data_IF_706405441491
#
_entry.id   IF_706405441491
#
_cell.length_a   1.000
_cell.length_b   1.000
_cell.length_c   1.000
_cell.angle_alpha   90.00
_cell.angle_beta   90.00
_cell.angle_gamma   90.00
#
_symmetry.space_group_name_H-M   'P 1'
#
loop_
_entity.id
_entity.type
_entity.pdbx_description
1 polymer ?
#
# COMPACT_ATOMS: atom_id res chain seq x y z
N UNK A 1 12.78 28.49 33.97
CA UNK A 1 14.26 28.86 33.19
C UNK A 1 15.40 27.88 33.31
N UNK A 2 15.18 26.47 33.66
CA UNK A 2 16.30 25.61 33.43
C UNK A 2 16.75 25.16 32.29
N UNK A 3 16.47 25.76 30.89
CA UNK A 3 16.61 25.05 29.57
C UNK A 3 18.41 25.59 29.35
N UNK A 4 18.67 26.45 30.43
CA UNK A 4 20.27 27.68 29.49
C UNK A 4 20.81 27.07 29.94
N UNK A 5 21.26 25.83 31.50
CA UNK A 5 22.14 25.19 32.13
C UNK A 5 22.36 24.05 31.34
N UNK A 6 22.07 23.36 30.24
CA UNK A 6 22.27 22.40 29.52
C UNK A 6 23.47 22.58 28.38
N UNK A 7 24.38 21.49 28.12
CA UNK A 7 25.43 21.47 27.30
C UNK A 7 24.57 21.47 25.72
N UNK A 8 24.99 22.28 24.84
CA UNK A 8 24.63 22.50 23.49
C UNK A 8 24.45 21.03 22.73
N UNK A 9 25.19 20.19 22.73
CA UNK A 9 24.76 18.94 22.54
C UNK A 9 24.06 18.18 22.89
N UNK A 10 23.28 18.39 24.04
CA UNK A 10 22.05 17.52 24.77
C UNK A 10 21.22 18.25 24.30
N UNK A 11 21.19 19.67 23.87
CA UNK A 11 19.77 20.28 23.76
C UNK A 11 20.09 20.17 21.60
N UNK A 12 21.02 19.79 21.45
CA UNK A 12 20.36 19.11 20.32
C UNK A 12 19.94 17.66 19.84
N UNK A 13 20.08 16.86 20.79
CA UNK A 13 20.20 15.54 21.13
C UNK A 13 18.22 15.83 21.43
N UNK A 14 17.64 16.76 22.40
CA UNK A 14 16.80 16.83 22.43
C UNK A 14 15.86 17.13 21.68
N UNK A 15 16.62 18.30 20.72
CA UNK A 15 15.51 18.70 19.73
C UNK A 15 15.71 17.61 18.84
N UNK A 16 16.37 16.56 18.22
CA UNK A 16 16.33 15.58 17.45
C UNK A 16 15.44 14.73 18.09
N UNK A 17 14.94 14.27 19.14
CA UNK A 17 14.13 13.45 19.83
C UNK A 17 12.88 14.13 19.98
N UNK A 18 12.60 15.38 20.40
CA UNK A 18 11.48 15.72 20.26
C UNK A 18 10.91 16.02 19.11
N UNK A 19 11.78 16.78 18.18
CA UNK A 19 11.52 16.66 16.17
C UNK A 19 10.92 15.00 15.37
N UNK A 20 11.47 14.09 16.05
CA UNK A 20 11.46 12.71 15.81
C UNK A 20 9.94 12.39 16.03
N UNK A 21 9.73 12.56 17.62
CA UNK A 21 8.80 12.16 18.32
C UNK A 21 7.27 13.54 17.89
N UNK A 22 7.36 14.27 17.36
CA UNK A 22 6.36 14.89 16.65
C UNK A 22 6.25 14.56 15.06
N UNK A 23 7.11 14.31 14.87
CA UNK A 23 6.83 14.40 13.25
C UNK A 23 6.08 12.66 13.48
N UNK A 24 6.17 11.59 14.41
CA UNK A 24 5.43 10.14 14.53
C UNK A 24 4.15 10.96 15.33
N UNK A 25 3.62 12.32 16.11
CA UNK A 25 2.11 12.43 15.98
C UNK A 25 1.18 12.65 14.83
N UNK A 26 1.99 12.89 13.33
CA UNK A 26 0.95 12.97 12.66
C UNK A 26 0.73 11.20 12.13
N UNK A 27 1.43 10.23 12.30
CA UNK A 27 1.16 9.32 11.55
C UNK A 27 0.87 8.31 12.56
N UNK A 28 0.09 7.50 12.14
CA UNK A 28 -0.91 6.34 13.14
C UNK A 28 0.82 5.16 12.67
N UNK A 29 0.69 4.33 13.16
CA UNK A 29 1.89 3.22 13.49
C UNK A 29 1.03 1.75 13.08
N UNK A 30 0.38 0.96 12.54
CA UNK A 30 -0.38 -0.37 12.84
C UNK A 30 0.73 -1.71 11.90
N UNK A 31 0.44 -2.84 12.87
CA UNK A 31 1.07 -3.62 11.92
C UNK A 31 0.59 -4.29 11.25
N UNK A 32 1.25 -4.65 9.60
CA UNK A 32 0.57 -4.64 8.57
C UNK A 32 1.76 -6.26 8.32
N UNK A 33 1.05 -7.30 7.12
CA UNK A 33 1.29 -8.37 6.54
C UNK A 33 2.58 -7.92 5.49
N UNK A 34 3.52 -8.51 5.16
CA UNK A 34 4.51 -8.55 4.64
C UNK A 34 3.70 -7.96 2.99
N UNK A 35 2.87 -8.77 2.91
CA UNK A 35 2.11 -8.99 1.54
C UNK A 35 1.18 -7.81 1.26
N UNK A 36 0.73 -7.08 2.15
CA UNK A 36 -0.04 -5.82 2.23
C UNK A 36 0.86 -4.68 2.29
N UNK A 37 2.18 -5.01 2.60
CA UNK A 37 2.87 -3.94 2.21
C UNK A 37 3.16 -3.86 0.79
N UNK A 38 3.77 -5.15 0.25
CA UNK A 38 3.57 -5.06 -1.23
C UNK A 38 2.52 -4.68 -2.18
N UNK A 39 1.62 -4.90 -1.85
CA UNK A 39 0.31 -4.66 -2.56
C UNK A 39 0.03 -3.56 -2.38
N UNK A 40 0.07 -2.31 -1.26
CA UNK A 40 -0.25 -1.10 -1.53
C UNK A 40 1.23 -0.22 -2.00
N UNK A 41 2.44 -0.63 -1.95
CA UNK A 41 3.79 -0.09 -2.70
C UNK A 41 3.60 -0.01 -4.51
N UNK A 42 3.17 -1.70 -4.66
CA UNK A 42 2.31 -1.77 -6.15
C UNK A 42 1.12 -0.61 -6.57
N UNK A 43 0.28 -0.93 -5.90
CA UNK A 43 -0.94 0.26 -5.78
C UNK A 43 -0.59 1.44 -6.42
N UNK A 44 0.33 2.25 -5.01
CA UNK A 44 0.87 3.63 -5.48
C UNK A 44 1.80 3.92 -6.71
N UNK A 45 2.57 3.14 -6.96
CA UNK A 45 3.38 2.73 -8.66
C UNK A 45 1.95 2.76 -9.49
N UNK A 46 1.13 2.43 -9.38
CA UNK A 46 -0.13 2.28 -10.62
C UNK A 46 -0.87 3.85 -10.43
N UNK A 47 -0.48 4.43 -9.24
CA UNK A 47 -1.32 5.93 -8.82
C UNK A 47 -0.07 6.97 -8.95
N UNK A 48 1.40 6.82 -9.43
CA UNK A 48 1.87 7.53 -9.92
C UNK A 48 2.25 7.56 -11.47
N UNK A 49 1.59 6.76 -11.98
CA UNK A 49 1.44 6.98 -13.19
C UNK A 49 -0.05 8.01 -13.95
N UNK A 50 -1.23 8.16 -13.00
CA UNK A 50 -2.19 8.30 -13.10
C UNK A 50 -2.81 10.21 -12.33
N UNK A 51 -1.39 10.37 -11.63
CA UNK A 51 -2.01 11.44 -10.57
C UNK A 51 -0.72 12.47 -10.95
N UNK A 52 -1.26 13.54 -10.62
CA UNK A 52 -1.11 14.84 -10.84
C UNK A 52 -0.62 15.76 -9.43
N UNK A 53 -0.26 16.83 -9.89
CA UNK A 53 0.20 17.84 -8.87
C UNK A 53 0.10 17.32 -6.99
N UNK A 54 -0.65 18.01 -6.16
CA UNK A 54 -0.68 17.67 -5.02
C UNK A 54 -0.78 16.23 -4.77
N UNK A 55 -1.41 15.66 -5.80
CA UNK A 55 -1.93 14.25 -5.43
C UNK A 55 -1.16 13.28 -5.63
N UNK A 56 0.17 13.62 -6.30
CA UNK A 56 1.27 12.81 -6.59
C UNK A 56 2.29 12.98 -5.75
N UNK A 57 2.30 14.49 -5.12
CA UNK A 57 3.03 14.65 -3.63
C UNK A 57 2.72 13.93 -2.63
N UNK A 58 1.54 13.53 -2.59
CA UNK A 58 0.79 12.69 -1.16
C UNK A 58 1.36 11.32 -1.21
N UNK A 59 1.13 10.52 -2.71
CA UNK A 59 1.74 9.46 -3.43
C UNK A 59 3.19 8.79 -3.09
N UNK A 60 3.95 10.30 -3.65
CA UNK A 60 5.46 10.03 -3.41
C UNK A 60 5.72 9.92 -1.99
N UNK A 61 5.24 11.17 -0.95
CA UNK A 61 5.43 10.96 0.58
C UNK A 61 5.07 9.28 1.00
N UNK A 62 4.00 8.91 0.62
CA UNK A 62 3.45 7.70 1.35
C UNK A 62 4.65 6.20 0.92
N UNK A 63 5.14 6.48 -0.61
CA UNK A 63 5.85 5.31 -1.27
C UNK A 63 7.08 5.44 -1.12
N UNK A 64 7.77 6.66 0.20
CA UNK A 64 8.95 6.93 0.68
C UNK A 64 8.93 5.73 1.85
N UNK A 65 7.73 6.31 2.65
CA UNK A 65 7.97 5.44 3.63
C UNK A 65 7.30 4.17 3.67
N UNK A 66 6.97 3.86 2.95
CA UNK A 66 6.63 2.24 2.49
C UNK A 66 8.19 1.68 2.32
N UNK A 67 8.60 2.32 1.69
CA UNK A 67 9.95 1.65 0.41
C UNK A 67 10.96 1.72 1.39
N UNK A 68 11.19 2.93 2.54
CA UNK A 68 11.70 2.46 4.30
C UNK A 68 11.96 1.47 4.45
N UNK A 69 10.39 1.16 5.18
CA UNK A 69 10.18 0.06 5.74
C UNK A 69 10.78 -1.39 5.01
N UNK A 70 10.62 -1.28 3.75
CA UNK A 70 11.33 -2.95 3.14
C UNK A 70 13.39 -2.81 2.77
N UNK A 71 13.36 -1.35 3.28
CA UNK A 71 14.86 -1.29 3.14
C UNK A 71 15.41 -1.27 5.04
N UNK A 72 15.13 -1.04 5.97
CA UNK A 72 15.46 -0.91 7.71
C UNK A 72 15.38 -2.51 7.97
N UNK A 73 14.32 -2.95 7.00
CA UNK A 73 14.27 -4.76 7.37
C UNK A 73 14.81 -5.85 7.05
N UNK A 74 15.78 -5.18 5.57
CA UNK A 74 16.46 -5.71 4.63
C UNK A 74 15.96 -7.24 3.80
N UNK A 75 14.60 -6.70 3.76
CA UNK A 75 13.31 -7.53 3.19
C UNK A 75 13.34 -7.11 1.22
N UNK A 76 14.14 -8.14 0.76
CA UNK A 76 14.39 -8.60 -0.35
C UNK A 76 13.34 -9.21 -0.99
N UNK A 77 12.18 -8.75 -1.86
CA UNK A 77 10.81 -9.38 -2.41
C UNK A 77 11.32 -9.79 -3.98
N UNK A 78 11.10 -11.29 -4.05
CA UNK A 78 11.15 -11.83 -5.71
C UNK A 78 10.45 -10.65 -6.78
N UNK A 79 11.06 -10.58 -7.21
CA UNK A 79 10.61 -9.26 -8.61
C UNK A 79 9.79 -9.78 -9.12
N UNK A 80 9.13 -11.36 -9.66
CA UNK A 80 8.11 -12.08 -10.20
C UNK A 80 6.74 -11.69 -9.47
N UNK A 81 7.08 -11.86 -8.05
CA UNK A 81 6.07 -11.57 -6.89
C UNK A 81 5.16 -9.99 -7.39
N UNK A 82 6.32 -9.26 -7.16
CA UNK A 82 5.71 -7.86 -7.17
C UNK A 82 5.27 -7.26 -8.70
N UNK A 83 5.90 -8.24 -9.55
CA UNK A 83 5.03 -8.14 -10.81
C UNK A 83 3.80 -8.38 -11.21
N UNK A 84 3.63 -9.87 -10.88
CA UNK A 84 2.66 -10.48 -10.79
C UNK A 84 1.47 -9.74 -10.04
N UNK A 85 1.77 -9.11 -8.55
CA UNK A 85 0.36 -8.43 -8.05
C UNK A 85 0.33 -7.18 -8.73
N UNK A 86 1.68 -6.58 -8.96
CA UNK A 86 1.38 -5.46 -10.22
C UNK A 86 -0.03 -5.12 -10.95
N UNK A 87 0.49 -6.43 -11.83
CA UNK A 87 -0.15 -6.96 -12.86
C UNK A 87 -1.70 -6.92 -12.43
N UNK A 88 -2.32 -7.76 -11.70
CA UNK A 88 -3.74 -7.45 -10.95
C UNK A 88 -4.08 -6.70 -10.52
N UNK A 89 -3.44 -5.56 -9.58
CA UNK A 89 -3.81 -4.73 -9.16
C UNK A 89 -4.26 -3.54 -10.55
N UNK A 90 -3.20 -3.56 -11.56
CA UNK A 90 -3.41 -2.81 -12.12
C UNK A 90 -4.93 -3.11 -13.52
N UNK A 91 -5.20 -4.63 -13.62
CA UNK A 91 -6.32 -4.81 -14.10
C UNK A 91 -7.52 -4.60 -13.46
N UNK A 92 -7.16 -4.67 -11.81
CA UNK A 92 -8.44 -3.98 -11.29
C UNK A 92 -8.76 -2.69 -11.17
N UNK A 93 -7.44 -2.00 -11.51
CA UNK A 93 -8.05 -0.18 -11.58
C UNK A 93 -8.80 -0.39 -12.70
N UNK A 94 -8.12 -1.10 -14.36
CA UNK A 94 -8.92 -0.79 -15.09
C UNK A 94 -10.23 -1.57 -15.63
N UNK A 95 -10.64 -2.19 -14.48
CA UNK A 95 -12.13 -3.16 -14.37
C UNK A 95 -12.96 -1.92 -13.67
N UNK A 96 -12.37 -1.40 -12.45
CA UNK A 96 -13.18 -0.08 -11.42
C UNK A 96 -13.12 0.96 -12.36
N UNK A 97 -12.65 1.77 -13.38
CA UNK A 97 -12.59 2.41 -14.06
C UNK A 97 -13.88 2.30 -15.16
N UNK A 98 -14.13 1.05 -15.94
CA UNK A 98 -14.69 0.49 -16.81
C UNK A 98 -15.88 0.65 -16.06
N UNK A 99 -16.49 0.17 -15.01
CA UNK A 99 -17.72 0.18 -14.29
C UNK A 99 -17.92 1.07 -13.93
N UNK A 100 -17.18 2.53 -13.37
CA UNK A 100 -17.93 3.70 -13.49
C UNK A 100 -18.19 4.32 -14.85
N UNK A 101 -17.78 3.87 -15.88
CA UNK A 101 -18.24 4.71 -17.28
C UNK A 101 -19.04 3.65 -17.15
N UNK A 102 -19.76 3.07 -17.38
CA UNK A 102 -20.59 1.99 -17.64
C UNK A 102 -22.14 2.71 -16.33
N UNK A 103 -21.23 2.66 -15.04
CA UNK A 103 -22.55 3.63 -14.36
C UNK A 103 -22.73 4.57 -14.51
N UNK A 104 -22.16 5.29 -15.02
CA UNK A 104 -21.87 7.02 -15.44
C UNK A 104 -22.91 6.88 -16.89
N UNK A 105 -23.33 6.37 -17.21
CA UNK A 105 -23.98 6.28 -18.96
C UNK A 105 -25.28 5.10 -18.15
N UNK A 106 -25.79 4.77 -17.25
CA UNK A 106 -26.76 3.96 -16.75
C UNK A 106 -26.92 2.60 -17.38
N UNK A 107 -25.34 2.55 -18.17
CA UNK A 107 -25.34 1.01 -18.93
C UNK A 107 -25.25 -0.08 -18.26
N UNK A 108 -26.45 -0.93 -17.29
CA UNK A 108 -26.34 -2.54 -16.75
C UNK A 108 -26.58 -3.25 -17.32
N UNK A 109 -26.09 -3.75 -18.51
CA UNK A 109 -25.79 -4.68 -19.77
C UNK A 109 -25.41 -6.01 -18.78
N UNK A 110 -24.63 -7.01 -19.97
CA UNK A 110 -23.84 -8.21 -19.78
C UNK A 110 -22.91 -7.74 -19.70
N UNK A 111 -21.97 -6.55 -20.22
CA UNK A 111 -20.58 -6.33 -20.08
C UNK A 111 -20.19 -5.68 -18.77
N UNK A 112 -21.50 -5.16 -17.80
CA UNK A 112 -21.27 -4.47 -16.73
C UNK A 112 -20.87 -5.64 -16.02
N UNK A 113 -22.20 -6.61 -15.87
CA UNK A 113 -22.38 -7.88 -15.27
C UNK A 113 -20.85 -8.89 -15.61
N UNK A 114 -20.28 -8.68 -16.41
CA UNK A 114 -18.88 -9.34 -16.53
C UNK A 114 -17.84 -8.39 -15.64
N UNK A 115 -17.77 -7.34 -16.11
CA UNK A 115 -16.60 -6.70 -15.20
C UNK A 115 -17.18 -6.50 -13.58
N UNK A 116 -18.04 -6.49 -13.01
CA UNK A 116 -18.37 -6.81 -11.72
C UNK A 116 -18.12 -8.15 -11.56
N UNK A 117 -18.10 -8.95 -12.09
CA UNK A 117 -17.92 -10.34 -11.91
C UNK A 117 -16.21 -10.56 -11.52
N UNK A 118 -15.36 -9.83 -12.60
CA UNK A 118 -14.45 -9.72 -13.00
C UNK A 118 -13.85 -9.16 -11.66
N UNK A 119 -14.53 -8.41 -10.56
CA UNK A 119 -13.81 -7.76 -9.68
C UNK A 119 -13.46 -8.76 -8.62
N UNK A 120 -14.08 -9.66 -8.36
CA UNK A 120 -14.15 -10.54 -6.89
C UNK A 120 -12.79 -11.38 -7.83
N UNK A 121 -13.08 -12.24 -9.09
CA UNK A 121 -12.12 -13.16 -9.60
C UNK A 121 -10.71 -12.50 -9.43
N UNK A 122 -10.53 -11.35 -10.03
CA UNK A 122 -8.93 -10.56 -9.41
C UNK A 122 -8.89 -10.22 -7.89
N UNK A 123 -9.69 -10.06 -7.63
CA UNK A 123 -9.33 -9.69 -5.64
C UNK A 123 -9.01 -11.40 -5.24
N UNK A 124 -9.39 -12.18 -5.68
CA UNK A 124 -9.08 -13.91 -4.94
C UNK A 124 -7.70 -14.20 -5.63
N UNK A 125 -6.96 -13.47 -6.74
CA UNK A 125 -6.07 -13.96 -7.31
C UNK A 125 -4.63 -12.69 -6.41
N UNK A 126 -5.17 -12.19 -6.22
CA UNK A 126 -4.90 -10.75 -5.54
C UNK A 126 -3.95 -11.40 -4.15
N UNK A 127 -5.51 -11.69 -3.43
CA UNK A 127 -5.01 -12.38 -1.95
C UNK A 127 -4.00 -13.26 -2.09
N UNK A 128 -4.69 -14.45 -3.21
CA UNK A 128 -3.43 -15.68 -3.14
C UNK A 128 -1.75 -15.24 -3.35
N UNK A 129 -1.77 -13.92 -3.82
CA UNK A 129 -0.43 -13.91 -4.39
C UNK A 129 0.10 -13.06 -2.95
N UNK A 130 -0.69 -12.18 -2.37
CA UNK A 130 -0.11 -11.89 -1.05
C UNK A 130 0.23 -12.61 -0.15
N UNK A 131 -1.34 -14.11 0.00
CA UNK A 131 -0.80 -15.43 0.88
C UNK A 131 0.87 -15.98 0.76
N UNK A 132 0.82 -16.06 -1.02
CA UNK A 132 2.20 -16.49 -1.42
C UNK A 132 3.78 -15.65 -0.63
N UNK A 133 3.43 -14.51 -1.09
CA UNK A 133 4.17 -13.18 0.40
C UNK A 133 4.33 -13.53 0.94
N UNK A 134 3.77 -13.39 1.92
CA UNK A 134 3.46 -14.25 3.58
C UNK A 134 3.96 -15.46 3.53
N UNK A 135 3.43 -16.05 3.08
CA UNK A 135 4.33 -17.84 3.87
C UNK A 135 5.94 -17.61 3.10
N UNK A 136 6.31 -16.77 2.11
CA UNK A 136 8.00 -17.14 1.73
C UNK A 136 8.43 -16.14 2.41
N UNK A 137 7.84 -15.18 2.98
CA UNK A 137 8.40 -14.42 3.68
C UNK A 137 8.62 -14.14 5.42
N UNK A 138 8.18 -15.61 5.77
CA UNK A 138 7.86 -15.94 7.07
C UNK A 138 6.84 -14.23 7.53
N UNK A 139 5.77 -13.97 7.27
CA UNK A 139 5.06 -12.83 7.36
C UNK A 139 4.55 -13.14 8.88
N UNK A 140 4.78 -12.19 9.86
CA UNK A 140 4.00 -12.83 11.17
C UNK A 140 1.90 -12.49 11.20
N UNK A 141 1.85 -11.89 10.07
CA UNK A 141 0.46 -11.63 10.02
C UNK A 141 0.32 -12.22 9.01
N UNK A 142 -0.94 -12.79 8.56
CA UNK A 142 -1.52 -13.55 7.28
C UNK A 142 -3.54 -13.02 7.51
N UNK A 143 -3.25 -12.43 6.31
CA UNK A 143 -5.06 -11.99 5.80
C UNK A 143 -5.64 -13.21 5.33
N UNK A 144 -6.69 -13.74 6.32
CA UNK A 144 -8.08 -14.61 6.13
C UNK A 144 -9.19 -14.24 5.88
N UNK A 145 -9.24 -14.89 4.80
CA UNK A 145 -10.56 -14.43 4.17
C UNK A 145 -11.61 -16.09 4.18
N UNK A 146 -12.73 -15.56 4.37
CA UNK A 146 -13.84 -16.60 4.44
C UNK A 146 -15.10 -16.06 2.91
N UNK A 147 -14.97 -16.34 2.06
CA UNK A 147 -15.89 -16.58 1.33
C UNK A 147 -16.39 -17.34 0.35
N UNK A 148 -17.71 -17.10 -0.37
CA UNK A 148 -18.22 -18.46 -0.26
C UNK A 148 -17.62 -19.20 -1.69
N UNK A 149 -17.29 -20.29 -2.15
CA UNK A 149 -17.18 -20.49 -3.33
C UNK A 149 -18.30 -20.31 -4.54
N UNK A 150 -18.01 -19.95 -5.70
CA UNK A 150 -18.60 -19.10 -6.87
C UNK A 150 -18.69 -20.46 -8.15
#
# INVERSE_FOLDING_TARGET
MLWRQYPAQLKKNWIKIMSSKIKYLSTILAPISIGELIDKITILEIKQIYMTGIKLKNINKEMKLLKNILQDKNLEINIDLIKNLKKINKKLWEIEDNIRIKESKQEFDEDFIKLARSVYIENDKRASIKKEINQKYNSDLVEEKSYKNY
#
